data_IF_564715226656
#
_entry.id   IF_564715226656
#
_cell.length_a   1.000
_cell.length_b   1.000
_cell.length_c   1.000
_cell.angle_alpha   90.00
_cell.angle_beta   90.00
_cell.angle_gamma   90.00
#
_symmetry.space_group_name_H-M   'P 1'
#
loop_
_entity.id
_entity.type
_entity.pdbx_description
1 polymer ?
#
# COMPACT_ATOMS: atom_id res chain seq x y z
N UNK A 1 46.02 50.40 36.41
CA UNK A 1 45.19 50.92 34.95
C UNK A 1 44.91 49.90 34.50
N UNK A 2 43.75 49.45 34.98
CA UNK A 2 42.59 48.08 33.90
C UNK A 2 41.97 49.13 32.79
N UNK A 3 42.67 48.65 31.74
CA UNK A 3 42.62 48.64 30.05
C UNK A 3 41.25 47.05 30.60
N UNK A 4 39.83 47.39 30.34
CA UNK A 4 38.41 46.84 30.24
C UNK A 4 38.72 46.55 28.49
N UNK A 5 38.35 44.87 28.34
CA UNK A 5 38.01 44.50 26.88
C UNK A 5 36.72 44.07 26.93
N UNK A 6 36.25 45.46 26.39
CA UNK A 6 34.75 45.29 25.94
C UNK A 6 34.36 44.48 24.91
N UNK A 7 34.39 42.88 25.36
CA UNK A 7 33.47 41.78 24.67
C UNK A 7 31.74 42.16 23.67
N UNK A 8 32.22 42.87 22.71
CA UNK A 8 31.11 42.92 21.75
C UNK A 8 30.56 42.03 21.30
N UNK A 9 29.36 41.74 22.13
CA UNK A 9 28.87 40.22 21.77
C UNK A 9 28.06 40.93 20.63
N UNK A 10 28.74 39.92 19.05
CA UNK A 10 27.86 40.27 17.69
C UNK A 10 26.73 38.91 17.60
N UNK A 11 25.73 40.20 18.29
CA UNK A 11 24.27 39.07 18.06
C UNK A 11 24.41 39.18 16.67
N UNK A 12 24.43 37.61 16.20
CA UNK A 12 23.88 37.56 14.64
C UNK A 12 23.01 37.97 14.07
N UNK A 13 22.97 38.91 13.71
CA UNK A 13 21.85 39.20 12.74
C UNK A 13 21.49 38.84 11.79
N UNK A 14 20.60 37.80 11.76
CA UNK A 14 20.26 36.50 10.84
C UNK A 14 19.37 37.58 9.58
N UNK A 15 20.74 36.77 8.41
CA UNK A 15 20.35 37.72 6.93
C UNK A 15 19.03 37.35 6.88
N UNK A 16 18.57 38.92 5.46
CA UNK A 16 17.16 38.77 5.57
C UNK A 16 16.69 37.01 4.34
N UNK A 17 17.75 37.01 3.71
CA UNK A 17 17.87 35.30 2.98
C UNK A 17 17.70 34.14 3.89
N UNK A 18 18.33 34.33 5.56
CA UNK A 18 18.44 33.22 6.25
C UNK A 18 16.66 33.34 6.97
N UNK A 19 16.37 34.49 7.20
CA UNK A 19 14.93 34.64 7.72
C UNK A 19 14.26 34.06 6.57
N UNK A 20 14.20 34.20 5.14
CA UNK A 20 13.18 33.76 4.16
C UNK A 20 13.50 32.10 4.08
N UNK A 21 14.66 31.82 4.05
CA UNK A 21 14.72 30.20 4.19
C UNK A 21 14.40 29.29 5.59
N UNK A 22 14.38 30.44 6.82
CA UNK A 22 13.86 29.65 7.94
C UNK A 22 12.34 30.00 7.91
N UNK A 23 11.75 30.66 7.03
CA UNK A 23 9.76 30.61 7.25
C UNK A 23 9.40 29.58 6.30
N UNK A 24 10.57 29.56 4.77
CA UNK A 24 9.62 28.06 3.82
C UNK A 24 10.09 26.64 5.02
N UNK A 25 11.26 27.12 5.47
CA UNK A 25 11.40 25.42 6.35
C UNK A 25 10.56 25.05 7.01
N UNK A 26 9.76 26.17 7.90
CA UNK A 26 8.38 26.38 8.77
C UNK A 26 7.25 26.06 7.70
N UNK A 27 6.94 26.13 7.04
CA UNK A 27 5.95 25.67 6.47
C UNK A 27 5.62 24.49 6.10
N UNK A 28 4.21 24.10 6.47
CA UNK A 28 4.40 22.15 6.38
C UNK A 28 3.67 22.42 4.61
N UNK A 29 4.37 21.50 4.03
CA UNK A 29 3.71 20.94 2.77
C UNK A 29 2.08 21.42 2.58
N UNK A 30 1.71 21.64 1.42
CA UNK A 30 0.42 21.81 1.38
C UNK A 30 -0.58 20.81 1.40
N UNK A 31 -0.33 19.64 1.61
CA UNK A 31 -0.86 17.95 1.91
C UNK A 31 -1.05 18.11 3.24
N UNK A 32 -0.27 18.72 4.13
CA UNK A 32 -0.19 18.85 5.65
C UNK A 32 -1.14 19.73 6.28
N UNK A 33 -1.48 20.77 5.64
CA UNK A 33 -3.11 21.64 5.65
C UNK A 33 -4.49 20.70 5.81
N UNK A 34 -5.32 20.77 6.59
CA UNK A 34 -6.65 20.30 6.82
C UNK A 34 -7.52 20.19 5.77
N UNK A 35 -7.64 21.44 4.98
CA UNK A 35 -8.39 21.68 3.73
C UNK A 35 -8.02 20.27 2.85
N UNK A 36 -6.57 20.17 2.97
CA UNK A 36 -6.30 19.32 1.70
C UNK A 36 -6.42 18.33 2.29
N UNK A 37 -5.92 17.96 3.81
CA UNK A 37 -5.98 16.38 3.69
C UNK A 37 -7.96 16.07 3.57
N UNK A 38 -8.74 16.56 3.85
CA UNK A 38 -10.34 16.79 4.00
C UNK A 38 -10.64 16.59 2.44
N UNK A 39 -10.04 17.38 1.14
CA UNK A 39 -9.96 17.45 0.25
C UNK A 39 -9.31 16.07 -0.53
N UNK A 40 -8.32 15.49 0.04
CA UNK A 40 -7.66 14.46 -0.14
C UNK A 40 -8.24 12.91 -0.12
N UNK A 41 -8.87 13.22 1.25
CA UNK A 41 -9.80 11.83 2.16
C UNK A 41 -10.91 12.10 0.66
N UNK A 42 -11.61 12.91 0.26
CA UNK A 42 -12.33 12.85 -0.55
C UNK A 42 -12.30 11.96 -1.64
N UNK A 43 -11.10 12.72 -2.69
CA UNK A 43 -11.02 12.28 -3.79
C UNK A 43 -10.38 10.70 -3.54
N UNK A 44 -10.14 10.24 -2.78
CA UNK A 44 -9.49 9.11 -2.71
C UNK A 44 -10.73 8.26 -2.47
N UNK A 45 -11.71 8.73 -1.78
CA UNK A 45 -12.74 7.81 -1.49
C UNK A 45 -13.50 7.80 -2.96
N UNK A 46 -13.94 8.83 -3.56
CA UNK A 46 -14.63 8.83 -4.86
C UNK A 46 -14.00 8.27 -6.07
N UNK A 47 -12.53 7.67 -5.92
CA UNK A 47 -12.09 6.81 -6.82
C UNK A 47 -11.76 5.28 -5.93
N UNK A 48 -12.00 4.91 -4.34
CA UNK A 48 -12.47 4.19 -4.48
C UNK A 48 -13.86 3.41 -4.60
N UNK A 49 -14.82 4.43 -4.91
CA UNK A 49 -16.03 4.24 -5.04
C UNK A 49 -16.08 3.58 -6.80
N UNK A 50 -15.43 4.68 -7.55
CA UNK A 50 -15.46 4.47 -8.85
C UNK A 50 -14.61 2.77 -8.96
N UNK A 51 -13.91 2.48 -8.25
CA UNK A 51 -13.16 1.23 -8.34
C UNK A 51 -14.10 -0.05 -7.90
N UNK A 52 -14.77 0.08 -7.08
CA UNK A 52 -15.90 -0.80 -6.55
C UNK A 52 -17.20 -1.13 -8.15
N UNK A 53 -17.20 0.09 -8.68
CA UNK A 53 -18.31 0.20 -9.37
C UNK A 53 -17.73 -0.38 -10.85
N UNK A 54 -16.46 -0.58 -11.15
CA UNK A 54 -15.76 -0.85 -12.11
C UNK A 54 -15.46 -2.41 -12.04
N UNK A 55 -15.41 -2.98 -10.79
CA UNK A 55 -15.82 -4.24 -10.48
C UNK A 55 -17.23 -4.89 -10.37
N UNK A 56 -17.94 -4.18 -10.41
CA UNK A 56 -19.53 -4.51 -10.05
C UNK A 56 -20.24 -4.82 -11.68
N UNK A 57 -19.80 -3.40 -12.09
CA UNK A 57 -19.62 -3.43 -14.00
C UNK A 57 -18.75 -4.43 -14.75
N UNK A 58 -18.31 -4.95 -14.49
CA UNK A 58 -17.25 -6.10 -15.17
C UNK A 58 -17.41 -7.56 -14.90
N UNK A 59 -18.27 -7.47 -13.87
CA UNK A 59 -19.23 -8.95 -13.67
C UNK A 59 -20.02 -8.87 -14.15
N UNK A 60 -21.36 -7.46 -14.38
CA UNK A 60 -22.75 -8.23 -14.51
C UNK A 60 -22.17 -7.83 -16.27
N UNK A 61 -21.18 -7.59 -16.75
CA UNK A 61 -20.68 -7.58 -18.64
C UNK A 61 -20.16 -9.08 -18.42
N UNK A 62 -19.53 -9.61 -17.56
CA UNK A 62 -19.06 -11.01 -18.22
C UNK A 62 -20.33 -11.83 -17.92
N UNK A 63 -21.35 -11.87 -16.87
CA UNK A 63 -22.84 -13.04 -16.89
C UNK A 63 -23.34 -12.39 -17.96
N UNK A 64 -23.18 -11.12 -19.12
CA UNK A 64 -24.22 -11.01 -19.93
C UNK A 64 -23.34 -10.92 -21.65
N UNK A 65 -22.21 -11.62 -21.40
CA UNK A 65 -20.84 -12.02 -22.47
C UNK A 65 -20.53 -11.31 -23.18
N UNK A 66 -20.57 -9.61 -22.81
CA UNK A 66 -19.97 -8.69 -22.72
C UNK A 66 -18.55 -8.58 -22.62
N UNK A 67 -17.49 -7.69 -23.26
CA UNK A 67 -16.45 -6.97 -23.02
C UNK A 67 -15.94 -6.58 -21.64
N UNK A 68 -15.41 -6.85 -21.42
CA UNK A 68 -14.86 -6.71 -19.75
C UNK A 68 -13.97 -5.18 -19.86
N UNK A 69 -14.57 -4.16 -19.32
CA UNK A 69 -12.96 -2.89 -19.95
C UNK A 69 -12.69 -1.93 -18.74
N UNK A 70 -13.86 -2.00 -17.64
CA UNK A 70 -13.95 -0.60 -16.81
C UNK A 70 -12.81 -1.01 -15.86
N UNK A 71 -12.47 -2.16 -14.94
CA UNK A 71 -11.42 -1.92 -14.18
C UNK A 71 -10.03 -1.87 -15.23
N UNK A 72 -9.96 -2.30 -16.62
CA UNK A 72 -9.03 -1.86 -17.59
C UNK A 72 -8.70 -0.50 -17.40
N UNK A 73 -9.45 -0.11 -17.96
CA UNK A 73 -9.70 1.45 -18.07
C UNK A 73 -9.06 2.48 -16.51
N UNK A 74 -9.58 1.76 -15.69
CA UNK A 74 -9.72 2.51 -14.48
C UNK A 74 -7.67 2.10 -13.68
N UNK A 75 -7.52 1.31 -14.28
CA UNK A 75 -6.49 0.93 -13.51
C UNK A 75 -5.41 1.74 -13.44
N UNK A 76 -4.99 2.28 -14.59
CA UNK A 76 -3.68 3.60 -15.03
C UNK A 76 -4.20 4.73 -13.67
N UNK A 77 -5.10 4.84 -13.85
CA UNK A 77 -5.35 5.98 -12.39
C UNK A 77 -5.04 5.41 -11.26
N UNK A 78 -5.36 4.43 -10.93
CA UNK A 78 -5.50 3.62 -9.34
C UNK A 78 -3.55 3.45 -9.18
N UNK A 79 -3.14 3.47 -10.51
CA UNK A 79 -1.35 3.26 -9.92
C UNK A 79 -0.87 4.76 -9.17
N UNK A 80 -1.27 4.95 -10.48
CA UNK A 80 -0.68 6.91 -10.24
C UNK A 80 -1.15 7.82 -9.10
N UNK A 81 -2.56 6.73 -8.68
CA UNK A 81 -2.71 7.55 -7.00
C UNK A 81 -2.01 6.76 -5.82
N UNK A 82 -2.06 4.82 -5.87
CA UNK A 82 -0.88 4.61 -5.26
C UNK A 82 0.47 5.09 -5.05
N UNK A 83 0.83 5.57 -6.04
CA UNK A 83 2.35 6.17 -6.05
C UNK A 83 2.71 7.20 -5.34
N UNK A 84 1.38 7.95 -4.78
CA UNK A 84 1.45 9.61 -3.99
C UNK A 84 1.46 9.03 -2.99
N UNK A 85 2.54 8.94 -2.37
CA UNK A 85 3.25 8.95 -0.89
C UNK A 85 2.13 9.53 0.17
N UNK A 86 2.17 10.81 -0.15
CA UNK A 86 1.16 11.86 0.74
C UNK A 86 -0.22 11.29 0.48
N UNK A 87 -0.70 10.25 -0.25
CA UNK A 87 -2.55 9.76 -0.35
C UNK A 87 -2.37 8.57 0.14
N UNK A 88 -0.80 7.58 0.86
CA UNK A 88 -1.01 6.49 1.11
C UNK A 88 -1.77 6.60 2.30
N UNK A 89 -1.85 6.81 3.28
CA UNK A 89 -2.19 7.31 4.26
C UNK A 89 -3.84 7.36 4.27
N UNK A 90 -4.21 8.35 3.47
CA UNK A 90 -5.21 7.88 3.40
C UNK A 90 -5.72 7.01 2.59
N UNK A 91 -5.30 6.75 1.51
CA UNK A 91 -6.10 5.35 1.05
C UNK A 91 -6.31 4.08 1.63
N UNK A 92 -5.12 3.96 2.69
CA UNK A 92 -5.08 2.72 3.63
C UNK A 92 -6.38 2.77 4.30
N UNK A 93 -6.55 3.82 5.32
CA UNK A 93 -7.88 4.23 6.06
C UNK A 93 -9.09 4.21 5.58
N UNK A 94 -9.18 4.48 4.08
CA UNK A 94 -10.17 4.15 3.51
C UNK A 94 -10.71 2.95 3.02
N UNK A 95 -9.75 2.23 3.09
CA UNK A 95 -9.88 1.04 2.92
C UNK A 95 -9.08 0.27 1.32
N UNK A 96 -8.34 1.27 0.77
CA UNK A 96 -7.82 0.48 -0.56
C UNK A 96 -7.41 -0.69 -0.63
N UNK A 97 -6.85 -1.45 0.26
CA UNK A 97 -6.72 -3.14 0.12
C UNK A 97 -7.71 -3.95 0.21
N UNK A 98 -9.10 -3.69 0.33
CA UNK A 98 -10.28 -4.39 0.57
C UNK A 98 -10.48 -4.29 -1.40
N UNK A 99 -10.36 -3.21 -1.85
CA UNK A 99 -11.14 -3.20 -3.43
C UNK A 99 -10.15 -3.61 -3.98
N UNK A 100 -8.87 -3.24 -4.02
CA UNK A 100 -7.72 -4.32 -4.12
C UNK A 100 -7.77 -5.58 -4.60
N UNK A 101 -8.18 -5.98 -3.50
CA UNK A 101 -8.52 -7.99 -2.89
C UNK A 101 -9.54 -8.26 -3.44
N UNK A 102 -10.68 -7.43 -3.83
CA UNK A 102 -11.85 -7.69 -4.55
C UNK A 102 -11.36 -7.63 -6.08
N UNK A 103 -10.64 -6.74 -6.73
CA UNK A 103 -9.85 -6.52 -8.16
C UNK A 103 -9.50 -8.24 -8.47
N UNK A 104 -8.18 -8.52 -7.68
CA UNK A 104 -7.27 -9.69 -7.63
C UNK A 104 -7.77 -10.86 -7.09
N UNK A 105 -9.00 -10.97 -6.79
CA UNK A 105 -9.82 -12.32 -6.37
C UNK A 105 -10.27 -13.11 -7.09
N UNK A 106 -9.85 -14.22 -7.61
CA UNK A 106 -10.47 -15.09 -8.77
C UNK A 106 -11.60 -15.14 -8.83
N UNK A 107 -12.25 -15.25 -9.85
CA UNK A 107 -13.96 -15.46 -10.01
C UNK A 107 -14.31 -17.24 -8.76
N UNK A 108 -15.61 -17.28 -8.56
CA UNK A 108 -16.14 -19.00 -8.88
C UNK A 108 -15.44 -19.58 -9.56
N UNK A 109 -15.50 -19.40 -10.55
CA UNK A 109 -15.13 -20.01 -12.06
C UNK A 109 -13.62 -20.64 -11.74
N UNK A 110 -12.41 -19.82 -10.98
CA UNK A 110 -11.21 -19.70 -10.73
C UNK A 110 -10.53 -18.52 -11.92
N UNK A 111 -11.27 -17.68 -12.48
CA UNK A 111 -10.48 -17.27 -13.64
C UNK A 111 -10.44 -15.79 -13.35
N UNK A 112 -9.25 -15.24 -13.70
CA UNK A 112 -8.16 -14.51 -13.25
C UNK A 112 -9.07 -13.24 -13.64
N UNK A 113 -8.09 -12.13 -13.05
CA UNK A 113 -8.65 -10.58 -14.04
C UNK A 113 -7.29 -10.62 -15.04
N UNK A 114 -7.93 -9.69 -16.22
CA UNK A 114 -6.43 -9.08 -16.98
C UNK A 114 -4.86 -9.34 -16.64
N UNK A 115 -3.80 -9.89 -17.03
CA UNK A 115 -2.87 -10.08 -16.55
C UNK A 115 -2.22 -8.37 -16.12
N UNK A 116 -2.43 -7.55 -16.96
CA UNK A 116 -2.46 -6.10 -17.26
C UNK A 116 -2.85 -5.47 -15.86
N UNK A 117 -4.00 -5.91 -15.54
CA UNK A 117 -3.92 -5.47 -14.00
C UNK A 117 -3.57 -6.33 -12.97
N UNK A 118 -3.50 -7.16 -13.24
CA UNK A 118 -2.45 -8.44 -12.12
C UNK A 118 -1.12 -7.29 -11.96
N UNK A 119 -0.56 -7.45 -12.48
CA UNK A 119 0.79 -6.88 -13.24
C UNK A 119 0.83 -5.70 -12.26
N UNK A 120 -0.03 -4.30 -12.70
CA UNK A 120 0.05 -3.28 -12.06
C UNK A 120 -0.28 -3.28 -10.81
N UNK A 121 -0.95 -3.91 -10.59
CA UNK A 121 -1.22 -3.88 -9.20
C UNK A 121 -0.64 -4.43 -8.09
N UNK A 122 0.21 -6.08 -8.68
CA UNK A 122 1.25 -5.90 -7.51
C UNK A 122 2.39 -5.32 -7.40
N UNK A 123 3.10 -4.68 -8.70
CA UNK A 123 3.77 -3.93 -8.69
C UNK A 123 3.75 -2.71 -7.80
N UNK A 124 2.58 -1.95 -7.97
CA UNK A 124 2.01 -0.89 -6.84
C UNK A 124 1.62 -1.42 -5.48
N UNK A 125 1.69 -2.71 -5.22
CA UNK A 125 1.40 -3.09 -3.66
C UNK A 125 2.93 -3.38 -3.12
N UNK A 126 4.07 -3.51 -3.68
CA UNK A 126 4.80 -3.75 -3.20
C UNK A 126 5.67 -2.31 -3.15
N UNK A 127 5.14 -0.94 -3.77
CA UNK A 127 5.90 0.12 -3.06
C UNK A 127 4.80 1.18 -2.19
N UNK A 128 3.78 0.19 -1.55
CA UNK A 128 3.13 0.70 -0.43
C UNK A 128 4.01 0.82 0.81
N UNK A 129 3.71 1.80 1.41
CA UNK A 129 4.53 1.79 3.00
C UNK A 129 3.02 1.88 4.18
N UNK A 130 3.89 2.21 5.56
CA UNK A 130 3.14 1.75 6.68
C UNK A 130 1.74 1.37 6.61
N UNK A 131 1.55 -0.04 5.96
CA UNK A 131 0.82 -1.13 6.00
C UNK A 131 0.38 -1.54 7.56
N UNK A 132 -0.08 -1.40 8.40
CA UNK A 132 -0.58 -1.90 9.86
C UNK A 132 -1.72 -3.03 9.98
N UNK A 133 -1.59 -3.61 11.25
CA UNK A 133 -1.81 -5.21 11.37
C UNK A 133 -3.46 -5.12 10.67
N UNK A 134 -4.70 -3.82 11.36
CA UNK A 134 -5.63 -3.63 10.70
C UNK A 134 -6.16 -3.60 9.46
N UNK A 135 -5.21 -2.91 8.44
CA UNK A 135 -5.64 -2.97 6.91
C UNK A 135 -5.11 -4.56 6.30
N UNK A 136 -4.86 -5.34 7.04
CA UNK A 136 -4.30 -6.71 6.18
C UNK A 136 -5.30 -7.76 7.06
N UNK A 137 -6.06 -7.55 7.92
CA UNK A 137 -7.18 -8.13 8.33
C UNK A 137 -8.33 -8.02 8.09
N UNK A 138 -8.77 -6.41 7.98
CA UNK A 138 -10.07 -5.88 6.78
C UNK A 138 -9.85 -6.40 5.55
N UNK A 139 -8.65 -6.08 5.00
CA UNK A 139 -9.08 -6.43 3.48
C UNK A 139 -8.77 -7.81 3.59
N UNK A 140 -8.49 -9.14 3.95
CA UNK A 140 -8.28 -10.66 3.66
C UNK A 140 -7.25 -10.14 2.12
N UNK A 141 -6.75 -9.79 2.18
CA UNK A 141 -5.76 -9.54 0.88
C UNK A 141 -4.83 -10.54 1.11
N UNK A 142 -4.25 -10.64 2.03
CA UNK A 142 -3.34 -12.03 2.09
C UNK A 142 -3.73 -13.55 1.53
N UNK A 143 -4.62 -13.68 1.33
CA UNK A 143 -5.66 -14.83 1.47
C UNK A 143 -5.81 -14.73 -0.31
N UNK A 144 -5.92 -13.55 -0.86
CA UNK A 144 -5.85 -13.58 -1.98
C UNK A 144 -4.63 -13.50 -2.91
N UNK A 145 -3.63 -12.75 -2.14
CA UNK A 145 -2.40 -13.10 -3.07
C UNK A 145 -1.85 -14.86 -2.43
N UNK A 146 -2.61 -15.42 -1.70
CA UNK A 146 -2.02 -16.81 -1.67
C UNK A 146 -2.62 -17.55 -2.74
N UNK A 147 -4.16 -18.18 -3.04
CA UNK A 147 -4.52 -18.11 -4.10
C UNK A 147 -3.99 -17.72 -5.41
N UNK A 148 -3.70 -16.85 -5.73
CA UNK A 148 -2.74 -15.50 -6.79
C UNK A 148 -1.71 -16.56 -7.22
N UNK A 149 -0.90 -16.66 -5.74
CA UNK A 149 0.16 -17.59 -6.12
C UNK A 149 0.53 -19.00 -6.72
N UNK A 150 -0.44 -20.01 -5.97
CA UNK A 150 -0.97 -20.98 -6.44
C UNK A 150 -1.72 -21.27 -7.63
N UNK A 151 -2.44 -20.28 -8.59
CA UNK A 151 -3.08 -20.48 -9.58
C UNK A 151 -2.50 -20.72 -10.74
N UNK A 152 -2.28 -21.81 -11.75
CA UNK A 152 -1.97 -21.94 -12.24
C UNK A 152 -1.71 -21.36 -13.63
N UNK A 153 -2.75 -20.10 -14.01
CA UNK A 153 -2.22 -19.39 -14.95
C UNK A 153 -2.00 -18.03 -14.54
N UNK A 154 -1.02 -18.04 -13.39
CA UNK A 154 -0.42 -16.86 -12.80
C UNK A 154 1.17 -17.23 -13.23
N UNK A 155 1.48 -16.04 -13.62
CA UNK A 155 2.93 -15.56 -14.53
C UNK A 155 4.18 -16.14 -13.15
N UNK A 156 4.95 -16.50 -13.39
CA UNK A 156 6.36 -16.96 -12.67
C UNK A 156 6.09 -15.47 -11.75
N UNK A 157 7.07 -14.39 -12.32
CA UNK A 157 6.84 -13.03 -11.80
C UNK A 157 5.85 -12.82 -11.00
N UNK A 158 4.53 -12.78 -11.50
CA UNK A 158 3.40 -12.14 -10.41
C UNK A 158 3.69 -13.35 -8.89
N UNK A 159 3.81 -14.41 -9.31
CA UNK A 159 3.94 -15.43 -8.29
C UNK A 159 5.35 -15.21 -7.24
N UNK A 160 6.26 -14.51 -7.63
CA UNK A 160 7.59 -13.99 -6.68
C UNK A 160 6.87 -12.90 -6.39
N UNK A 161 6.09 -11.98 -7.21
CA UNK A 161 5.77 -10.49 -6.15
C UNK A 161 4.90 -10.75 -4.96
N UNK A 162 3.61 -11.80 -5.27
CA UNK A 162 2.48 -12.16 -4.35
C UNK A 162 3.15 -12.64 -3.01
N UNK A 163 4.09 -13.86 -3.30
CA UNK A 163 5.28 -14.58 -2.07
C UNK A 163 6.12 -13.75 -1.47
N UNK A 164 6.22 -12.51 -2.39
CA UNK A 164 7.18 -11.29 -1.57
C UNK A 164 5.95 -10.62 -0.68
N UNK A 165 5.20 -10.47 -1.21
CA UNK A 165 3.75 -9.37 -0.56
C UNK A 165 3.01 -10.14 0.57
N UNK A 166 3.37 -11.72 0.29
CA UNK A 166 2.56 -12.69 1.86
C UNK A 166 3.73 -12.32 2.91
N UNK A 167 4.58 -12.44 2.46
CA UNK A 167 6.30 -12.69 3.63
C UNK A 167 6.19 -11.51 4.12
N UNK A 168 5.86 -10.44 3.26
CA UNK A 168 6.09 -9.24 4.28
C UNK A 168 4.98 -8.70 5.14
N UNK A 169 4.03 -8.67 4.09
CA UNK A 169 3.06 -8.46 5.53
C UNK A 169 2.21 -9.88 6.46
N UNK A 170 2.30 -11.20 6.41
CA UNK A 170 2.52 -11.61 7.50
C UNK A 170 3.60 -11.45 8.63
N UNK A 171 4.40 -11.07 8.64
CA UNK A 171 5.62 -10.28 9.35
C UNK A 171 4.58 -8.92 10.03
N UNK A 172 4.29 -8.03 8.98
CA UNK A 172 3.64 -7.00 9.97
C UNK A 172 2.41 -7.41 10.24
N UNK A 173 1.42 -8.50 10.28
CA UNK A 173 0.32 -8.99 11.25
C UNK A 173 1.01 -9.70 12.38
N UNK A 174 2.19 -10.23 12.29
CA UNK A 174 2.43 -11.25 13.48
C UNK A 174 3.07 -10.40 14.33
N UNK A 175 3.91 -8.95 14.03
CA UNK A 175 4.51 -8.14 14.91
C UNK A 175 6.07 -8.84 15.33
N UNK A 176 6.33 -9.48 13.39
CA UNK A 176 7.74 -10.11 13.61
C UNK A 176 8.78 -8.67 13.19
N UNK A 177 9.20 -8.57 14.52
CA UNK A 177 10.50 -7.70 14.29
C UNK A 177 11.34 -7.74 13.06
N UNK A 178 11.79 -6.41 12.65
CA UNK A 178 12.35 -6.58 11.23
C UNK A 178 14.17 -6.63 11.07
N UNK A 179 14.32 -7.50 11.38
CA UNK A 179 15.52 -8.72 10.88
C UNK A 179 15.07 -9.37 9.91
N UNK A 180 14.78 -9.29 8.73
CA UNK A 180 15.25 -9.83 7.35
C UNK A 180 17.10 -9.77 7.37
N UNK A 181 17.29 -11.49 7.33
CA UNK A 181 17.54 -12.32 6.07
C UNK A 181 17.42 -13.49 6.41
N UNK A 182 16.98 -14.56 5.43
CA UNK A 182 16.87 -15.72 5.25
C UNK A 182 16.09 -16.71 6.22
N UNK A 183 14.80 -16.23 6.69
CA UNK A 183 14.45 -17.36 7.57
C UNK A 183 13.37 -17.85 6.33
N UNK A 184 13.48 -19.27 5.79
CA UNK A 184 12.95 -20.36 5.28
C UNK A 184 11.65 -20.65 5.20
N UNK A 185 11.21 -21.30 4.36
CA UNK A 185 9.40 -21.62 4.47
C UNK A 185 9.81 -22.55 5.62
N UNK A 186 10.47 -23.54 6.07
CA UNK A 186 10.79 -24.62 6.82
C UNK A 186 11.07 -23.41 8.75
N UNK A 187 11.58 -22.30 8.63
CA UNK A 187 12.12 -21.87 9.57
C UNK A 187 11.06 -20.60 10.19
N UNK A 188 10.25 -20.24 9.47
CA UNK A 188 8.95 -19.79 9.25
C UNK A 188 7.91 -20.52 9.92
N UNK A 189 7.26 -21.61 9.34
CA UNK A 189 6.52 -22.14 10.17
C UNK A 189 6.81 -22.84 11.58
N UNK A 190 8.18 -23.03 11.78
CA UNK A 190 8.75 -23.06 13.59
C UNK A 190 8.64 -22.27 13.98
N UNK A 191 8.60 -20.38 13.39
CA UNK A 191 8.57 -19.58 13.87
C UNK A 191 7.13 -19.26 14.62
N UNK A 192 6.20 -20.01 13.62
CA UNK A 192 4.46 -19.73 13.75
C UNK A 192 4.63 -20.84 14.77
N UNK A 193 4.75 -22.28 14.93
CA UNK A 193 4.62 -23.16 15.84
C UNK A 193 4.99 -22.52 17.92
N UNK A 194 6.56 -22.38 17.58
CA UNK A 194 6.98 -21.53 19.03
C UNK A 194 5.93 -20.88 19.41
N UNK A 195 5.55 -19.56 18.89
CA UNK A 195 4.48 -18.62 19.28
C UNK A 195 2.98 -18.89 19.66
N UNK A 196 2.65 -19.99 18.84
CA UNK A 196 1.25 -20.47 19.24
C UNK A 196 0.50 -19.71 18.26
N UNK A 197 0.74 -19.63 16.96
CA UNK A 197 0.32 -18.39 15.71
C UNK A 197 0.07 -20.31 14.76
N UNK A 198 -1.31 -20.29 15.12
CA UNK A 198 -2.16 -21.16 14.19
C UNK A 198 -1.47 -21.15 12.99
N UNK A 199 -1.00 -22.00 12.82
CA UNK A 199 -0.80 -22.59 10.84
C UNK A 199 -2.13 -22.26 10.45
N UNK A 200 -2.30 -21.74 9.12
CA UNK A 200 -3.33 -21.89 8.21
C UNK A 200 -3.21 -23.76 7.77
N UNK A 201 -3.64 -24.20 7.64
CA UNK A 201 -3.79 -25.85 7.43
C UNK A 201 -3.14 -25.54 6.24
N UNK A 202 -2.57 -26.41 5.93
CA UNK A 202 -1.66 -26.12 4.58
C UNK A 202 -1.45 -27.92 4.01
N UNK A 203 -2.63 -28.35 3.96
CA UNK A 203 -3.18 -29.26 3.50
C UNK A 203 -4.33 -28.84 1.92
N UNK A 204 -4.39 -29.86 0.92
CA UNK A 204 -3.67 -30.79 0.70
C UNK A 204 -3.58 -30.57 -1.18
#
# INVERSE_FOLDING_TARGET
MSTDRQLSTSTAELTDFEIILERKKKRPPWWERDEARIACAKNVKLLLERMKKAACDDEIHRRQGRLVMQKLLLVREVKKTLQKTFLQGALLEQGVLQVIAQWLNPTAEGTLCTLTIRETLLKALLQLTCIKKSHLEESRLINVMRKLREHPDETRDNKKRARELVDRWNRVRYGIAMQPLQLSRREWSSYKEKRGLKTPSTYR
#
